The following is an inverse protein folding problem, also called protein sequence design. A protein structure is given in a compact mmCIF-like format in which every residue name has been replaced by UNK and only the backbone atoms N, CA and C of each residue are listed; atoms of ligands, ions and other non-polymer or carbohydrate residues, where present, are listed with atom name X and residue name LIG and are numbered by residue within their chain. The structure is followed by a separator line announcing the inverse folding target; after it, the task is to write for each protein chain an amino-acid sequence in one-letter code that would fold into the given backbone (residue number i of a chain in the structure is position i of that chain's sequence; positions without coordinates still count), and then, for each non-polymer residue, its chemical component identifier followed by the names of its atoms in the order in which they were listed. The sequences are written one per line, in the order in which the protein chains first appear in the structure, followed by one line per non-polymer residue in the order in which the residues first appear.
data_IF_399693908235
#
_entry.id   IF_399693908235
#
_cell.length_a   1.000
_cell.length_b   1.000
_cell.length_c   1.000
_cell.angle_alpha   90.00
_cell.angle_beta   90.00
_cell.angle_gamma   90.00
#
_symmetry.space_group_name_H-M   'P 1'
#
loop_
_entity.id
_entity.type
_entity.pdbx_description
1 polymer ?
#
# COMPACT_ATOMS: atom_id res chain seq x y z
N UNK A 1 1.47 4.65 19.11
CA UNK A 1 2.70 4.06 18.76
C UNK A 1 3.39 4.60 20.45
N UNK A 2 3.41 3.23 21.03
CA UNK A 2 4.48 3.05 22.15
C UNK A 2 6.14 3.33 21.81
N UNK A 3 6.46 3.62 22.91
CA UNK A 3 7.98 3.84 22.40
C UNK A 3 8.62 2.39 21.99
N UNK A 4 8.42 1.52 22.61
CA UNK A 4 8.75 -0.12 22.10
C UNK A 4 8.71 -0.53 20.52
N UNK A 5 7.45 0.02 20.15
CA UNK A 5 7.15 -0.04 18.68
C UNK A 5 8.07 1.04 18.44
N UNK A 6 8.40 2.09 18.38
CA UNK A 6 8.36 3.24 17.94
C UNK A 6 10.15 2.84 17.29
N UNK A 7 10.88 2.55 18.48
CA UNK A 7 12.01 1.79 18.15
C UNK A 7 12.10 1.09 17.61
N UNK A 8 11.28 0.05 17.29
CA UNK A 8 11.56 -0.89 15.75
C UNK A 8 12.34 0.01 14.44
N UNK A 9 11.26 1.07 14.13
CA UNK A 9 11.14 2.02 13.12
C UNK A 9 12.93 2.81 13.46
N UNK A 10 13.28 2.93 14.83
CA UNK A 10 14.22 4.45 14.55
C UNK A 10 15.51 3.21 14.71
N UNK A 11 15.49 2.34 15.19
CA UNK A 11 17.30 1.23 15.48
C UNK A 11 18.08 1.22 14.15
N UNK A 12 17.57 1.26 12.97
CA UNK A 12 18.63 0.83 11.83
C UNK A 12 19.31 2.52 11.73
N UNK A 13 18.59 3.62 12.16
CA UNK A 13 19.21 4.83 11.51
C UNK A 13 19.92 5.51 12.65
N UNK A 14 20.04 4.68 14.07
CA UNK A 14 20.51 5.02 15.70
C UNK A 14 21.93 3.71 15.06
N UNK A 15 21.69 2.52 14.25
CA UNK A 15 22.98 1.95 14.60
C UNK A 15 23.82 1.86 13.62
N UNK A 16 23.49 2.68 12.32
CA UNK A 16 24.01 2.73 10.74
C UNK A 16 23.93 3.80 10.15
N UNK A 17 25.07 3.94 9.85
CA UNK A 17 25.31 5.55 9.20
C UNK A 17 24.53 5.06 7.44
N UNK A 18 24.34 3.69 7.61
CA UNK A 18 24.04 3.89 5.65
C UNK A 18 22.56 3.96 5.61
N UNK A 19 21.56 3.55 6.99
CA UNK A 19 20.54 3.38 6.68
C UNK A 19 20.26 5.50 6.67
N UNK A 20 20.59 5.73 7.04
CA UNK A 20 20.86 7.45 7.40
C UNK A 20 20.97 7.53 5.64
N UNK A 21 21.52 7.45 5.21
CA UNK A 21 22.32 8.08 3.46
C UNK A 21 21.38 7.05 2.67
N UNK A 22 20.99 6.01 2.82
CA UNK A 22 19.86 5.46 1.99
C UNK A 22 18.45 6.35 2.29
N UNK A 23 17.79 6.63 3.57
CA UNK A 23 16.54 7.36 3.58
C UNK A 23 17.17 8.94 2.68
N UNK A 24 18.37 9.48 2.93
CA UNK A 24 18.07 10.85 1.55
C UNK A 24 18.59 11.08 0.59
N UNK A 25 18.95 9.93 0.18
CA UNK A 25 19.03 9.24 -1.45
C UNK A 25 17.46 9.16 -1.52
N UNK A 26 16.68 8.22 -1.15
CA UNK A 26 15.21 7.73 -1.08
C UNK A 26 14.33 9.32 -1.55
N UNK A 27 14.55 10.02 -0.22
CA UNK A 27 14.16 11.47 -0.18
C UNK A 27 14.37 12.54 -1.08
N UNK A 28 15.17 12.20 -1.71
CA UNK A 28 16.05 13.54 -2.60
C UNK A 28 15.18 12.85 -4.15
N UNK A 29 15.17 11.75 -4.02
CA UNK A 29 15.40 11.13 -5.52
C UNK A 29 13.30 11.04 -5.68
N UNK A 30 12.52 10.71 -4.48
CA UNK A 30 11.28 11.08 -4.50
C UNK A 30 10.86 12.95 -4.64
N UNK A 31 11.35 13.73 -4.44
CA UNK A 31 11.41 14.63 -4.07
C UNK A 31 11.27 15.73 -5.55
N UNK A 32 12.18 14.88 -6.36
CA UNK A 32 12.34 15.31 -7.95
C UNK A 32 11.61 14.27 -8.47
N UNK A 33 11.29 13.53 -8.41
CA UNK A 33 10.64 12.12 -9.69
C UNK A 33 9.32 12.07 -9.12
N UNK A 34 8.42 12.00 -7.65
CA UNK A 34 7.57 11.66 -7.09
C UNK A 34 6.47 11.34 -8.05
N UNK A 35 5.67 12.36 -8.85
CA UNK A 35 4.90 13.05 -9.70
C UNK A 35 4.94 11.73 -10.92
N UNK A 36 6.18 11.74 -11.09
CA UNK A 36 6.68 10.80 -12.40
C UNK A 36 6.15 9.21 -12.17
N UNK A 37 6.50 8.91 -11.18
CA UNK A 37 6.54 7.70 -10.40
C UNK A 37 5.29 6.95 -10.42
N UNK A 38 4.20 8.10 -9.45
CA UNK A 38 2.75 8.27 -9.45
C UNK A 38 2.17 7.73 -11.08
N UNK A 39 2.39 8.71 -12.05
CA UNK A 39 1.83 8.27 -13.11
C UNK A 39 2.37 7.08 -13.98
N UNK A 40 3.53 6.58 -13.64
CA UNK A 40 4.08 5.38 -14.42
C UNK A 40 3.07 4.33 -13.46
N UNK A 41 3.24 4.28 -12.26
CA UNK A 41 2.56 3.31 -11.34
C UNK A 41 1.17 3.15 -11.77
N UNK A 42 0.22 4.29 -12.03
CA UNK A 42 -0.95 4.09 -12.65
C UNK A 42 -1.17 3.27 -14.17
N UNK A 43 -0.25 3.89 -14.70
CA UNK A 43 -0.22 3.51 -16.45
C UNK A 43 0.50 1.76 -15.92
N UNK A 44 1.13 1.27 -15.58
CA UNK A 44 1.57 -0.14 -15.11
C UNK A 44 0.25 -0.60 -14.73
N UNK A 45 -0.77 -0.35 -13.66
CA UNK A 45 -1.60 -0.84 -13.07
C UNK A 45 -2.45 -0.55 -14.40
N UNK A 46 -3.21 0.26 -14.91
CA UNK A 46 -4.32 0.26 -16.16
C UNK A 46 -4.00 -0.53 -16.88
N UNK A 47 -2.75 -0.87 -17.27
CA UNK A 47 -2.53 -1.75 -18.38
C UNK A 47 -2.92 -3.20 -18.45
N UNK A 48 -3.70 -3.32 -19.31
CA UNK A 48 -4.71 -4.51 -19.43
C UNK A 48 -3.63 -5.61 -19.96
N UNK A 49 -2.55 -5.97 -20.13
CA UNK A 49 -1.62 -6.40 -19.94
C UNK A 49 -1.11 -7.16 -18.49
N UNK A 50 -1.46 -6.41 -17.45
CA UNK A 50 -1.60 -6.50 -15.88
C UNK A 50 -2.73 -7.35 -15.78
N UNK A 51 -2.67 -8.81 -16.23
CA UNK A 51 -3.30 -9.78 -15.92
C UNK A 51 -3.62 -10.52 -14.47
N UNK A 52 -2.73 -9.60 -13.47
CA UNK A 52 -2.75 -10.18 -11.80
C UNK A 52 -3.56 -9.35 -11.05
N UNK A 53 -4.70 -10.21 -10.47
CA UNK A 53 -5.96 -10.01 -9.72
C UNK A 53 -5.21 -9.26 -8.56
N UNK A 54 -5.75 -8.00 -8.37
CA UNK A 54 -5.13 -7.23 -7.64
C UNK A 54 -6.28 -6.46 -6.40
N UNK A 55 -6.01 -6.02 -5.42
CA UNK A 55 -6.35 -5.27 -4.57
C UNK A 55 -6.31 -4.24 -3.25
N UNK A 56 -6.97 -3.34 -3.55
CA UNK A 56 -6.14 -2.18 -2.76
C UNK A 56 -7.07 -1.87 -1.92
N UNK A 57 -5.99 -2.18 -0.64
CA UNK A 57 -6.75 -1.40 0.62
C UNK A 57 -6.53 -0.44 1.02
N UNK A 58 -7.39 0.19 1.48
CA UNK A 58 -7.04 1.81 1.64
C UNK A 58 -7.62 2.53 2.48
N UNK A 59 -6.92 3.05 3.56
CA UNK A 59 -7.75 4.25 4.53
C UNK A 59 -8.34 5.21 4.39
N UNK A 60 -9.24 5.40 4.69
CA UNK A 60 -10.07 6.50 4.61
C UNK A 60 -9.55 7.84 5.72
N UNK A 61 -8.55 7.52 6.53
CA UNK A 61 -8.29 8.56 7.33
C UNK A 61 -7.05 8.96 6.83
N UNK A 62 -6.15 8.69 6.00
CA UNK A 62 -5.39 8.89 5.20
C UNK A 62 -5.10 10.69 5.12
N UNK A 63 -4.06 11.27 5.29
CA UNK A 63 -4.11 12.55 5.02
C UNK A 63 -2.78 13.36 4.41
N UNK A 64 -2.65 12.58 3.62
CA UNK A 64 -1.20 12.74 2.63
C UNK A 64 -1.51 11.66 0.96
N UNK A 65 -2.47 11.01 1.08
CA UNK A 65 -3.36 11.18 -0.18
C UNK A 65 -4.69 10.51 0.00
N UNK A 66 -5.52 11.53 -0.59
CA UNK A 66 -6.75 11.15 -0.54
C UNK A 66 -7.56 9.91 -0.93
N UNK A 67 -8.82 9.61 0.06
CA UNK A 67 -9.42 8.08 -0.81
C UNK A 67 -9.91 8.40 -1.84
N UNK A 68 -10.97 9.55 -2.27
CA UNK A 68 -11.30 10.00 -4.06
C UNK A 68 -10.18 9.66 -4.39
N UNK A 69 -8.73 9.89 -4.95
CA UNK A 69 -8.13 9.76 -6.22
C UNK A 69 -8.09 8.04 -6.06
N UNK A 70 -7.95 7.27 -5.29
CA UNK A 70 -7.89 6.14 -5.44
C UNK A 70 -8.93 5.29 -6.01
N UNK A 71 -10.44 6.14 -5.35
CA UNK A 71 -11.59 5.68 -5.74
C UNK A 71 -11.72 6.05 -7.24
N UNK A 72 -11.23 7.21 -7.71
CA UNK A 72 -11.66 7.18 -9.09
C UNK A 72 -10.32 6.68 -10.15
N UNK A 73 -9.18 6.31 -9.67
CA UNK A 73 -8.35 4.97 -9.78
C UNK A 73 -8.84 4.06 -10.05
N UNK A 74 -9.38 3.51 -8.88
CA UNK A 74 -10.75 2.30 -9.09
C UNK A 74 -11.48 1.86 -10.17
N UNK A 75 -12.14 2.89 -10.20
CA UNK A 75 -13.58 3.49 -10.94
C UNK A 75 -13.14 2.82 -12.57
N UNK A 76 -12.08 3.14 -12.96
CA UNK A 76 -11.46 2.98 -14.58
C UNK A 76 -11.00 1.71 -14.41
N UNK A 77 -10.07 0.87 -13.61
CA UNK A 77 -9.80 -0.40 -13.43
C UNK A 77 -10.13 -1.43 -13.12
N UNK A 78 -9.63 -2.58 -13.52
CA UNK A 78 -10.00 -3.79 -12.78
C UNK A 78 -9.64 -4.25 -11.64
N UNK A 79 -9.09 -3.22 -11.20
CA UNK A 79 -8.69 -3.72 -9.42
C UNK A 79 -10.26 -3.57 -8.33
N UNK A 80 -10.19 -4.82 -7.32
CA UNK A 80 -11.25 -4.14 -6.09
C UNK A 80 -10.52 -3.16 -5.30
N UNK A 81 -10.92 -2.26 -5.25
CA UNK A 81 -11.20 -1.51 -4.15
C UNK A 81 -11.42 -1.97 -2.29
N UNK A 82 -11.41 -2.19 -1.66
CA UNK A 82 -11.00 -1.96 0.01
C UNK A 82 -11.35 -1.18 0.56
N UNK A 83 -12.09 -0.38 1.19
CA UNK A 83 -12.09 0.88 2.08
C UNK A 83 -11.55 0.04 4.16
N UNK A 84 -11.52 0.65 4.38
CA UNK A 84 -10.57 1.13 5.32
C UNK A 84 -10.77 1.85 6.60
N UNK A 85 -12.01 1.76 7.35
CA UNK A 85 -12.55 3.10 7.57
C UNK A 85 -11.88 3.49 8.27
N UNK A 86 -10.72 3.02 9.43
CA UNK A 86 -10.41 3.34 10.83
C UNK A 86 -8.63 3.66 10.42
N UNK A 87 -8.69 3.38 9.11
CA UNK A 87 -7.18 3.22 8.88
C UNK A 87 -6.28 4.69 8.35
N UNK A 88 -5.20 5.28 8.65
CA UNK A 88 -4.68 6.57 8.27
C UNK A 88 -3.26 5.58 6.71
N UNK A 89 -2.88 6.58 6.70
CA UNK A 89 -1.51 6.23 5.75
C UNK A 89 -1.04 5.24 6.22
N UNK A 90 -0.40 4.53 7.13
CA UNK A 90 -0.30 3.19 8.06
C UNK A 90 -1.06 2.21 8.42
N UNK A 91 -2.14 2.01 7.76
CA UNK A 91 -3.19 0.86 7.52
C UNK A 91 -2.57 -0.18 8.54
N UNK A 92 -1.81 -0.92 8.18
CA UNK A 92 -1.19 -2.02 9.03
C UNK A 92 -1.06 -1.78 10.44
N UNK A 93 -0.31 -0.55 10.95
CA UNK A 93 -0.16 -0.17 12.80
C UNK A 93 -1.68 0.14 12.98
N UNK A 94 -2.48 1.08 12.26
CA UNK A 94 -3.70 1.67 12.79
C UNK A 94 -4.78 0.68 12.99
N UNK A 95 -4.51 -0.53 12.23
CA UNK A 95 -5.45 -1.76 11.85
C UNK A 95 -5.58 -3.12 11.34
N UNK A 96 -3.33 -3.39 12.05
CA UNK A 96 -3.26 -4.74 11.66
C UNK A 96 -4.02 -5.87 11.28
N UNK A 97 -4.46 -6.63 12.50
CA UNK A 97 -5.52 -7.37 12.53
C UNK A 97 -7.04 -7.32 11.72
N UNK A 98 -7.19 -6.17 11.48
CA UNK A 98 -8.87 -6.16 10.61
C UNK A 98 -7.81 -6.28 9.15
N UNK A 99 -6.44 -5.43 9.14
CA UNK A 99 -6.42 -5.85 7.63
C UNK A 99 -5.89 -7.48 7.10
N UNK A 100 -5.11 -8.20 8.25
CA UNK A 100 -5.01 -9.42 8.42
C UNK A 100 -6.05 -10.06 7.68
N UNK A 101 -7.29 -9.76 8.52
CA UNK A 101 -8.43 -10.77 8.16
C UNK A 101 -8.90 -10.65 6.82
N UNK A 102 -8.52 -9.52 6.41
CA UNK A 102 -9.25 -8.94 4.81
C UNK A 102 -8.23 -9.60 3.83
N UNK A 103 -6.71 -9.42 3.66
CA UNK A 103 -6.13 -10.29 3.24
C UNK A 103 -6.15 -11.30 3.36
N UNK A 104 -6.36 -12.40 4.13
CA UNK A 104 -6.33 -13.61 4.41
C UNK A 104 -7.83 -14.09 3.31
N UNK A 105 -8.98 -13.39 3.94
CA UNK A 105 -10.34 -13.51 2.69
C UNK A 105 -10.18 -13.45 1.46
N UNK A 106 -9.33 -12.11 1.14
CA UNK A 106 -8.84 -11.93 -0.52
C UNK A 106 -8.03 -13.52 -0.93
N UNK A 107 -6.60 -14.07 -0.23
CA UNK A 107 -6.57 -14.95 -0.80
C UNK A 107 -6.85 -16.29 -0.64
N UNK A 108 -8.15 -16.29 0.17
CA UNK A 108 -8.99 -17.59 0.25
C UNK A 108 -9.66 -18.04 -0.60
N UNK A 109 -10.09 -16.40 -0.92
CA UNK A 109 -11.56 -16.52 -2.17
C UNK A 109 -10.64 -16.67 -3.96
N UNK A 110 -9.23 -16.19 -3.72
CA UNK A 110 -8.63 -16.62 -5.40
C UNK A 110 -8.39 -18.43 -5.08
N UNK A 111 -8.00 -19.13 -4.09
CA UNK A 111 -7.63 -20.16 -4.09
C UNK A 111 -8.95 -20.96 -4.08
N UNK A 112 -10.03 -20.84 -3.65
CA UNK A 112 -11.29 -21.37 -4.26
C UNK A 112 -11.64 -21.23 -5.41
N UNK A 113 -11.42 -20.30 -6.27
CA UNK A 113 -11.89 -19.46 -7.83
C UNK A 113 -10.45 -20.21 -8.65
N UNK A 114 -9.58 -20.75 -8.29
CA UNK A 114 -8.57 -21.37 -9.33
C UNK A 114 -8.86 -22.82 -8.86
N UNK A 115 -9.89 -23.70 -7.93
CA UNK A 115 -10.12 -24.67 -7.72
C UNK A 115 -11.38 -25.48 -8.31
N UNK A 116 -12.53 -24.27 -8.91
CA UNK A 116 -13.49 -24.93 -9.95
C UNK A 116 -13.49 -24.45 -10.96
N UNK A 117 -11.70 -24.31 -11.34
CA UNK A 117 -11.25 -24.06 -12.83
C UNK A 117 -10.82 -24.96 -13.34
N UNK A 118 -10.31 -26.42 -12.57
CA UNK A 118 -9.69 -27.45 -12.87
C UNK A 118 -11.10 -28.74 -12.60
#
# INVERSE_FOLDING_TARGET
MKEEDAMVYRRPYLISGSSGFALNAITRTLKKDLKRYVEDMQTILKDESCNVPTTICWGQRDRWLSYDGVEDFCKDSNHTLIQVPKAGHHAQEDCGEELGQLIYGIIRKKKLRMRTLI
#
